data_IF_181926412843
#
_entry.id   IF_181926412843
#
_cell.length_a   1.000
_cell.length_b   1.000
_cell.length_c   1.000
_cell.angle_alpha   90.00
_cell.angle_beta   90.00
_cell.angle_gamma   90.00
#
_symmetry.space_group_name_H-M   'P 1'
#
loop_
_entity.id
_entity.type
_entity.pdbx_description
1 polymer ?
#
# COMPACT_ATOMS: atom_id res chain seq x y z
N UNK A 1 -44.01 -77.99 -14.71
CA UNK A 1 -43.32 -77.91 -13.23
C UNK A 1 -41.72 -77.38 -13.55
N UNK A 2 -41.70 -76.71 -12.96
CA UNK A 2 -40.58 -75.46 -12.96
C UNK A 2 -38.84 -76.40 -12.28
N UNK A 3 -37.84 -76.26 -13.04
CA UNK A 3 -36.51 -75.77 -12.33
C UNK A 3 -36.10 -74.82 -13.26
N UNK A 4 -35.65 -73.99 -12.51
CA UNK A 4 -34.61 -72.87 -12.15
C UNK A 4 -33.17 -73.24 -11.40
N UNK A 5 -32.11 -73.18 -12.70
CA UNK A 5 -30.89 -73.12 -12.28
C UNK A 5 -30.28 -71.68 -12.32
N UNK A 6 -29.69 -71.21 -11.01
CA UNK A 6 -29.36 -69.97 -10.75
C UNK A 6 -28.01 -70.05 -11.56
N UNK A 7 -27.99 -68.91 -12.24
CA UNK A 7 -26.74 -67.99 -13.06
C UNK A 7 -26.11 -67.65 -11.83
N UNK A 8 -25.25 -67.65 -10.83
CA UNK A 8 -24.78 -66.96 -9.84
C UNK A 8 -23.62 -65.87 -11.03
N UNK A 9 -24.15 -64.96 -11.56
CA UNK A 9 -23.16 -63.71 -11.51
C UNK A 9 -22.96 -62.61 -10.19
N UNK A 10 -22.06 -62.90 -9.65
CA UNK A 10 -21.36 -61.94 -8.74
C UNK A 10 -20.76 -61.00 -9.40
N UNK A 11 -21.59 -60.05 -9.71
CA UNK A 11 -21.04 -58.67 -9.98
C UNK A 11 -19.72 -58.24 -8.90
N UNK A 12 -18.75 -57.96 -9.40
CA UNK A 12 -17.62 -56.86 -8.55
C UNK A 12 -17.79 -55.69 -8.89
N UNK A 13 -18.64 -55.33 -7.76
CA UNK A 13 -18.71 -53.49 -7.61
C UNK A 13 -18.03 -53.06 -6.58
N UNK A 14 -16.36 -53.17 -6.62
CA UNK A 14 -15.66 -52.72 -6.28
C UNK A 14 -14.70 -52.05 -7.34
N UNK A 15 -15.03 -51.06 -8.01
CA UNK A 15 -14.22 -50.10 -8.85
C UNK A 15 -14.76 -48.71 -8.25
N UNK A 16 -15.53 -47.89 -7.72
CA UNK A 16 -16.14 -46.89 -7.53
C UNK A 16 -15.45 -45.96 -6.82
N UNK A 17 -14.77 -45.98 -6.18
CA UNK A 17 -14.35 -44.89 -5.29
C UNK A 17 -12.65 -44.54 -5.34
N UNK A 18 -12.10 -45.11 -6.30
CA UNK A 18 -10.50 -45.17 -6.59
C UNK A 18 -10.88 -44.15 -7.96
N UNK A 19 -11.43 -44.84 -9.03
CA UNK A 19 -12.10 -43.37 -10.13
C UNK A 19 -12.33 -42.29 -9.79
N UNK A 20 -13.09 -42.36 -8.78
CA UNK A 20 -13.35 -40.60 -8.00
C UNK A 20 -12.44 -39.83 -7.88
N UNK A 21 -11.20 -41.06 -6.95
CA UNK A 21 -9.90 -39.88 -6.29
C UNK A 21 -9.14 -39.39 -7.45
N UNK A 22 -8.80 -40.00 -8.54
CA UNK A 22 -7.43 -39.97 -9.65
C UNK A 22 -8.73 -38.77 -10.81
N UNK A 23 -9.96 -38.81 -10.93
CA UNK A 23 -10.67 -38.16 -11.46
C UNK A 23 -10.71 -36.70 -10.59
N UNK A 24 -10.84 -36.78 -9.31
CA UNK A 24 -10.92 -35.36 -8.62
C UNK A 24 -9.82 -34.82 -8.53
N UNK A 25 -8.62 -35.25 -8.58
CA UNK A 25 -7.26 -35.32 -8.62
C UNK A 25 -6.78 -34.38 -10.16
N UNK A 26 -7.16 -35.09 -11.05
CA UNK A 26 -7.13 -34.60 -12.57
C UNK A 26 -7.69 -33.45 -12.87
N UNK A 27 -8.74 -33.22 -12.48
CA UNK A 27 -9.90 -31.67 -12.43
C UNK A 27 -9.20 -30.87 -11.34
N UNK A 28 -9.09 -31.00 -10.13
CA UNK A 28 -8.02 -29.85 -9.28
C UNK A 28 -6.67 -29.45 -9.82
N UNK A 29 -6.05 -30.61 -10.21
CA UNK A 29 -4.84 -29.81 -10.95
C UNK A 29 -5.13 -29.13 -12.45
N UNK A 30 -5.98 -29.08 -13.27
CA UNK A 30 -6.22 -28.63 -14.70
C UNK A 30 -6.54 -27.49 -14.30
N UNK A 31 -7.99 -26.95 -13.10
CA UNK A 31 -8.22 -26.19 -12.48
C UNK A 31 -6.86 -24.87 -11.96
N UNK A 32 -6.09 -25.70 -11.22
CA UNK A 32 -5.12 -24.83 -10.44
C UNK A 32 -3.98 -24.70 -11.53
N UNK A 33 -4.07 -25.58 -12.46
CA UNK A 33 -3.23 -24.74 -13.32
C UNK A 33 -3.65 -23.72 -14.57
N UNK A 34 -4.54 -23.39 -14.91
CA UNK A 34 -5.88 -22.65 -15.62
C UNK A 34 -5.81 -21.20 -14.72
N UNK A 35 -5.97 -21.31 -13.36
CA UNK A 35 -5.37 -20.74 -12.66
C UNK A 35 -4.18 -19.65 -12.62
N UNK A 36 -2.88 -20.30 -12.34
CA UNK A 36 -1.78 -19.99 -12.69
C UNK A 36 -1.29 -19.43 -14.15
N UNK A 37 -2.14 -20.30 -15.41
CA UNK A 37 -1.65 -19.27 -16.75
C UNK A 37 -2.45 -17.99 -16.50
N UNK A 38 -3.94 -18.07 -16.36
CA UNK A 38 -4.42 -16.53 -15.78
C UNK A 38 -4.10 -15.77 -15.12
N UNK A 39 -3.56 -16.00 -14.09
CA UNK A 39 -2.90 -14.86 -13.31
C UNK A 39 -1.23 -14.34 -13.96
N UNK A 40 -0.64 -15.16 -14.57
CA UNK A 40 0.74 -14.49 -15.57
C UNK A 40 0.07 -13.82 -16.58
N UNK A 41 -0.95 -14.01 -17.01
CA UNK A 41 -1.65 -13.55 -18.07
C UNK A 41 -1.86 -11.89 -17.31
N UNK A 42 -2.89 -12.19 -16.00
CA UNK A 42 -3.06 -10.52 -15.63
C UNK A 42 -2.09 -9.46 -15.15
N UNK A 43 -0.81 -10.66 -14.49
CA UNK A 43 0.31 -10.01 -14.51
C UNK A 43 1.32 -9.16 -15.32
N UNK A 44 1.46 -9.65 -16.35
CA UNK A 44 1.69 -9.38 -17.26
C UNK A 44 1.27 -8.40 -18.46
N UNK A 45 0.33 -8.76 -18.51
CA UNK A 45 -0.76 -7.23 -18.77
C UNK A 45 -1.21 -5.83 -17.82
N UNK A 46 -0.65 -6.41 -16.88
CA UNK A 46 -1.04 -5.15 -15.70
C UNK A 46 0.24 -4.53 -15.23
N UNK A 47 1.58 -5.14 -15.55
CA UNK A 47 2.91 -4.50 -15.76
C UNK A 47 2.64 -3.29 -17.25
N UNK A 48 2.64 -4.33 -18.26
CA UNK A 48 2.45 -3.87 -19.46
C UNK A 48 1.63 -2.30 -19.67
N UNK A 49 0.24 -2.26 -19.54
CA UNK A 49 -0.63 -1.55 -19.46
C UNK A 49 -0.20 -0.29 -18.72
N UNK A 50 0.63 -0.20 -17.23
CA UNK A 50 1.10 0.93 -16.71
C UNK A 50 2.12 1.25 -16.76
N UNK A 51 3.28 0.36 -17.53
CA UNK A 51 4.78 0.97 -17.54
C UNK A 51 5.19 2.02 -18.07
N UNK A 52 4.41 2.47 -19.11
CA UNK A 52 4.78 4.32 -19.64
C UNK A 52 4.51 4.76 -18.62
N UNK A 53 3.01 4.76 -18.20
CA UNK A 53 2.59 5.80 -17.03
C UNK A 53 2.98 6.40 -16.19
N UNK A 54 3.78 4.69 -15.56
CA UNK A 54 4.78 4.81 -14.20
C UNK A 54 5.97 5.43 -14.74
N UNK A 55 6.94 5.33 -16.26
CA UNK A 55 7.96 5.91 -16.39
C UNK A 55 7.50 7.49 -16.44
N UNK A 56 6.37 8.16 -17.15
CA UNK A 56 5.92 9.62 -16.86
C UNK A 56 5.96 10.35 -16.16
N UNK A 57 5.29 9.50 -14.55
CA UNK A 57 4.97 9.79 -13.41
C UNK A 57 5.81 9.78 -13.24
N UNK A 58 7.30 9.52 -12.81
CA UNK A 58 8.53 9.50 -12.49
C UNK A 58 9.07 10.46 -12.61
N UNK A 59 9.02 10.56 -14.16
CA UNK A 59 9.54 11.80 -14.57
C UNK A 59 8.95 13.50 -14.35
N UNK A 60 7.56 13.77 -14.21
CA UNK A 60 6.76 14.68 -13.77
C UNK A 60 7.06 14.64 -12.46
N UNK A 61 7.49 13.71 -11.38
CA UNK A 61 7.90 14.09 -10.22
C UNK A 61 8.90 14.90 -9.72
N UNK A 62 10.35 13.66 -10.76
CA UNK A 62 11.54 14.43 -10.78
C UNK A 62 11.54 16.61 -11.17
N UNK A 63 10.19 16.83 -11.93
CA UNK A 63 10.09 18.11 -12.28
C UNK A 63 9.64 18.84 -11.65
N UNK A 64 8.62 18.17 -10.68
CA UNK A 64 8.12 18.58 -9.91
C UNK A 64 9.34 19.10 -8.36
N UNK A 65 9.58 18.40 -8.14
CA UNK A 65 11.22 18.29 -7.33
C UNK A 65 12.03 19.17 -7.96
N UNK A 66 12.29 19.51 -8.85
CA UNK A 66 13.42 20.11 -9.15
C UNK A 66 12.97 22.00 -8.72
N UNK A 67 11.84 21.87 -9.00
CA UNK A 67 10.75 23.72 -8.63
C UNK A 67 10.87 23.71 -7.11
N UNK A 68 10.15 22.34 -6.30
CA UNK A 68 9.74 22.44 -5.35
C UNK A 68 10.58 22.61 -3.86
N UNK A 69 11.23 21.46 -4.26
CA UNK A 69 12.49 20.90 -3.08
C UNK A 69 13.54 21.78 -2.29
N UNK A 70 14.02 23.72 -3.44
CA UNK A 70 14.51 25.08 -3.39
C UNK A 70 13.86 25.30 -2.28
N UNK A 71 12.55 25.65 -2.57
CA UNK A 71 11.49 26.11 -1.54
C UNK A 71 11.22 26.00 -0.13
N UNK A 72 11.63 23.83 -0.15
CA UNK A 72 11.12 23.42 0.87
C UNK A 72 12.48 23.60 2.05
N UNK A 73 13.59 23.52 1.33
CA UNK A 73 15.02 23.78 1.71
C UNK A 73 15.29 25.20 2.23
N UNK A 74 15.04 26.42 1.53
CA UNK A 74 14.61 27.70 2.45
C UNK A 74 14.24 27.92 3.84
N UNK A 75 12.55 27.25 3.27
CA UNK A 75 11.71 27.31 4.16
C UNK A 75 12.51 26.75 5.54
N UNK A 76 12.99 25.86 5.16
CA UNK A 76 13.51 24.94 6.54
C UNK A 76 14.84 25.83 7.24
N UNK A 77 15.69 26.56 6.40
CA UNK A 77 16.83 27.63 7.03
C UNK A 77 15.66 28.15 7.64
N UNK A 78 14.77 29.14 6.73
CA UNK A 78 14.14 30.40 7.77
C UNK A 78 13.03 29.84 9.15
N UNK A 79 12.90 28.66 9.28
CA UNK A 79 12.29 27.79 10.66
C UNK A 79 13.39 27.56 11.60
N UNK A 80 14.54 26.97 10.89
CA UNK A 80 16.09 27.34 12.30
C UNK A 80 16.00 28.37 12.31
N UNK A 81 15.92 29.49 11.84
CA UNK A 81 16.59 31.20 12.04
C UNK A 81 15.49 31.52 13.03
N UNK A 82 14.11 31.32 12.61
CA UNK A 82 13.45 31.15 14.27
C UNK A 82 13.42 30.70 15.13
N UNK A 83 13.94 29.75 15.17
CA UNK A 83 14.50 28.73 16.36
C UNK A 83 15.40 29.24 16.93
N UNK A 84 16.61 29.84 15.95
CA UNK A 84 17.80 30.44 17.04
C UNK A 84 17.37 32.00 17.58
N UNK A 85 16.29 32.76 17.05
CA UNK A 85 15.77 33.86 17.66
C UNK A 85 14.99 33.53 18.81
N UNK A 86 14.78 32.44 18.96
CA UNK A 86 13.59 32.10 20.12
C UNK A 86 14.41 31.69 21.12
N UNK A 87 15.83 30.81 20.58
CA UNK A 87 16.55 30.93 21.86
C UNK A 87 17.56 31.89 22.19
N UNK A 88 17.77 33.08 21.65
CA UNK A 88 18.28 34.01 21.80
C UNK A 88 17.33 35.23 23.00
N UNK A 89 15.80 35.57 22.39
CA UNK A 89 14.92 35.58 23.51
C UNK A 89 14.56 35.16 25.05
N UNK A 90 15.07 33.67 25.01
CA UNK A 90 15.14 33.20 25.88
C UNK A 90 16.25 33.33 26.98
N UNK A 91 17.62 33.49 26.18
CA UNK A 91 18.71 33.89 26.94
C UNK A 91 18.83 35.35 27.42
N UNK A 92 18.26 36.53 26.46
CA UNK A 92 18.49 37.66 26.85
C UNK A 92 17.07 37.56 28.52
N UNK A 93 15.85 37.17 28.42
CA UNK A 93 14.78 37.34 29.33
C UNK A 93 15.76 36.82 30.72
N UNK A 94 16.41 35.75 30.62
CA UNK A 94 17.20 35.48 31.90
C UNK A 94 18.32 36.04 32.06
N UNK A 95 18.96 36.56 31.35
CA UNK A 95 20.01 38.04 32.21
C UNK A 95 19.33 38.82 32.28
N UNK A 96 18.13 39.45 31.91
CA UNK A 96 17.18 40.76 32.43
C UNK A 96 16.93 40.26 33.90
N UNK A 97 16.48 38.48 34.32
CA UNK A 97 15.94 38.36 34.90
C UNK A 97 17.22 38.36 36.32
N UNK A 98 17.94 37.78 35.77
CA UNK A 98 19.37 37.43 36.94
C UNK A 98 19.72 39.24 37.20
N UNK A 99 20.55 39.97 36.31
CA UNK A 99 20.57 41.18 36.94
C UNK A 99 19.48 41.94 37.54
N UNK A 100 18.38 42.05 37.74
CA UNK A 100 17.12 42.91 38.22
C UNK A 100 17.47 41.49 39.88
N UNK A 101 17.40 40.45 39.96
CA UNK A 101 17.50 39.71 41.36
C UNK A 101 19.15 40.28 41.73
N UNK A 102 19.99 40.79 40.97
CA UNK A 102 21.07 40.68 42.05
C UNK A 102 20.81 42.30 42.20
N UNK A 103 20.52 43.13 41.50
CA UNK A 103 20.29 44.68 41.97
C UNK A 103 19.23 44.61 43.59
N UNK A 104 18.01 43.78 43.03
CA UNK A 104 16.87 44.75 44.06
C UNK A 104 16.21 43.53 44.63
N UNK A 105 16.61 42.02 44.16
CA UNK A 105 16.02 40.84 44.91
C UNK A 105 14.63 40.93 44.31
N UNK A 106 13.73 41.08 43.44
CA UNK A 106 12.56 41.18 42.90
C UNK A 106 12.25 41.64 41.74
N UNK A 107 11.10 41.51 40.84
CA UNK A 107 11.26 41.92 39.30
C UNK A 107 9.97 42.88 39.16
N UNK A 108 9.43 44.10 40.57
CA UNK A 108 8.62 44.84 40.22
C UNK A 108 9.30 46.11 40.20
N UNK A 109 10.08 46.04 39.14
CA UNK A 109 10.56 47.34 38.73
C UNK A 109 9.83 47.99 37.47
N UNK A 110 9.70 48.88 37.70
CA UNK A 110 9.59 50.09 35.88
C UNK A 110 10.48 49.70 35.11
N UNK A 111 11.92 49.70 35.49
CA UNK A 111 13.04 49.67 34.54
C UNK A 111 13.44 47.83 33.62
N UNK A 112 12.44 46.99 35.42
CA UNK A 112 12.37 45.42 34.67
C UNK A 112 11.71 45.15 33.46
N UNK A 113 10.64 45.38 33.61
CA UNK A 113 9.22 45.82 32.85
C UNK A 113 9.51 45.78 31.27
N UNK A 114 9.90 47.12 31.22
CA UNK A 114 9.99 47.99 30.28
C UNK A 114 11.45 47.27 29.53
N UNK A 115 12.27 46.42 30.55
CA UNK A 115 13.19 45.86 29.49
C UNK A 115 12.84 43.95 28.96
N UNK A 116 12.55 43.46 29.49
CA UNK A 116 11.40 42.42 29.33
C UNK A 116 10.36 42.56 28.13
N UNK A 117 9.59 43.39 27.92
CA UNK A 117 9.08 44.43 26.99
C UNK A 117 9.72 44.24 25.54
N UNK A 118 10.79 45.52 26.02
CA UNK A 118 11.52 45.28 24.85
C UNK A 118 12.11 44.59 23.83
N UNK A 119 12.67 43.39 25.14
CA UNK A 119 13.04 41.69 24.85
C UNK A 119 11.91 41.23 24.08
N UNK A 120 10.84 41.16 24.13
CA UNK A 120 9.74 40.59 23.55
C UNK A 120 9.11 41.51 22.40
N UNK A 121 8.99 42.86 22.03
CA UNK A 121 8.77 43.38 21.01
C UNK A 121 10.08 42.57 19.77
N UNK A 122 11.37 42.71 19.84
CA UNK A 122 12.51 42.36 19.32
C UNK A 122 12.13 41.25 18.82
N UNK A 123 11.73 40.18 19.67
CA UNK A 123 11.90 39.00 19.25
C UNK A 123 10.81 38.63 18.25
N UNK A 124 9.78 39.44 18.75
CA UNK A 124 8.13 39.11 18.27
C UNK A 124 8.47 39.97 16.52
N UNK A 125 8.93 40.82 16.45
CA UNK A 125 9.42 41.76 14.83
C UNK A 125 10.45 40.99 13.96
N UNK A 126 11.31 39.97 14.79
CA UNK A 126 12.50 39.25 14.21
C UNK A 126 11.64 37.95 13.63
N UNK A 127 10.81 36.98 14.61
CA UNK A 127 10.41 36.53 14.08
C UNK A 127 9.06 36.54 13.10
N UNK A 128 8.52 37.90 12.89
CA UNK A 128 7.78 37.92 12.20
C UNK A 128 8.05 38.44 10.67
N UNK A 129 9.23 38.66 10.94
CA UNK A 129 9.75 39.29 9.57
C UNK A 129 10.26 37.78 8.66
N UNK A 130 10.69 37.03 9.53
CA UNK A 130 11.17 35.29 9.29
C UNK A 130 10.29 34.78 8.43
N UNK A 131 8.84 34.51 9.53
CA UNK A 131 7.62 34.01 8.53
C UNK A 131 6.82 34.67 7.87
N UNK A 132 6.59 35.82 7.44
CA UNK A 132 6.58 36.68 6.19
C UNK A 132 7.16 36.44 4.93
N UNK A 133 8.38 36.03 5.35
CA UNK A 133 9.52 35.44 4.15
C UNK A 133 9.06 33.81 4.29
N UNK A 134 9.11 33.19 4.81
CA UNK A 134 8.28 31.85 4.42
C UNK A 134 6.70 31.75 3.34
N UNK A 135 6.55 32.73 3.92
CA UNK A 135 4.42 32.59 3.28
C UNK A 135 4.61 33.51 1.75
N UNK A 136 5.44 34.33 1.67
CA UNK A 136 6.41 34.92 0.47
C UNK A 136 6.50 33.60 -0.76
N UNK A 137 7.77 32.71 0.17
CA UNK A 137 8.34 31.73 -0.80
C UNK A 137 7.18 31.09 -1.52
N UNK A 138 6.41 30.56 -0.20
CA UNK A 138 5.20 29.27 -0.34
C UNK A 138 4.15 30.24 -1.35
N UNK A 139 3.74 31.21 -1.27
CA UNK A 139 2.92 32.25 -2.33
C UNK A 139 3.85 31.94 -3.40
N UNK A 140 4.62 32.42 -3.76
CA UNK A 140 5.48 32.12 -5.20
C UNK A 140 5.74 30.66 -5.82
N UNK A 141 5.56 29.82 -4.81
CA UNK A 141 5.39 28.20 -5.19
C UNK A 141 4.09 27.67 -5.75
N UNK A 142 3.28 28.07 -5.31
CA UNK A 142 1.95 27.73 -5.23
C UNK A 142 0.97 29.04 -6.39
N UNK A 143 1.63 29.95 -6.49
CA UNK A 143 1.43 30.57 -8.00
C UNK A 143 1.96 30.71 -9.12
N UNK A 144 3.05 29.54 -9.03
CA UNK A 144 4.23 28.94 -10.02
C UNK A 144 3.25 27.87 -11.26
N UNK A 145 2.77 29.26 -12.39
CA UNK A 145 1.99 28.32 -13.28
C UNK A 145 2.48 27.04 -13.80
N UNK A 146 3.79 26.82 -14.13
CA UNK A 146 4.55 25.39 -14.00
C UNK A 146 4.05 24.41 -13.57
N UNK A 147 4.62 24.81 -11.75
CA UNK A 147 4.48 23.72 -10.83
C UNK A 147 2.75 23.67 -11.12
N UNK A 148 1.95 24.05 -11.30
CA UNK A 148 0.53 23.81 -10.90
C UNK A 148 -0.17 22.84 -12.14
N UNK A 149 0.51 23.64 -13.11
CA UNK A 149 0.24 22.33 -14.18
C UNK A 149 0.77 20.99 -13.99
N UNK A 150 1.79 21.15 -13.75
CA UNK A 150 2.56 19.67 -13.58
C UNK A 150 1.55 18.66 -12.37
N UNK A 151 1.66 18.99 -11.68
CA UNK A 151 0.73 19.03 -10.04
C UNK A 151 -0.66 18.22 -10.92
N UNK A 152 -1.31 19.05 -11.80
CA UNK A 152 -2.20 18.76 -12.23
C UNK A 152 -1.93 17.71 -12.84
N UNK A 153 -1.05 17.29 -13.89
CA UNK A 153 -0.73 16.27 -14.79
C UNK A 153 -0.57 15.15 -14.03
N UNK A 154 0.61 15.30 -13.11
CA UNK A 154 0.95 14.11 -12.01
C UNK A 154 -1.03 13.81 -11.44
N UNK A 155 -1.69 14.42 -11.18
CA UNK A 155 -2.79 13.87 -10.70
C UNK A 155 -3.82 13.00 -11.81
N UNK A 156 -3.71 14.00 -13.00
CA UNK A 156 -4.66 12.94 -13.95
C UNK A 156 -4.06 11.82 -14.57
N UNK A 157 -2.37 11.52 -14.57
CA UNK A 157 -1.65 10.73 -14.73
C UNK A 157 -2.22 9.76 -13.64
N UNK A 158 -2.15 9.66 -12.54
CA UNK A 158 -2.68 9.09 -10.88
C UNK A 158 -3.98 8.35 -11.48
N UNK A 159 -4.61 9.26 -12.10
CA UNK A 159 -6.00 8.89 -12.19
C UNK A 159 -6.11 7.63 -13.51
N UNK A 160 -5.51 8.20 -14.40
CA UNK A 160 -5.58 7.47 -15.68
C UNK A 160 -4.57 6.00 -15.28
N UNK A 161 -3.63 5.64 -14.56
CA UNK A 161 -3.20 4.53 -13.94
C UNK A 161 -3.67 3.53 -13.39
N UNK A 162 -4.49 4.36 -12.18
CA UNK A 162 -6.10 3.54 -11.48
C UNK A 162 -7.25 2.95 -12.04
N UNK A 163 -7.42 3.82 -13.51
CA UNK A 163 -8.33 3.33 -14.74
C UNK A 163 -8.10 2.64 -15.43
N UNK A 164 -6.49 2.03 -15.66
CA UNK A 164 -6.14 1.26 -16.33
C UNK A 164 -5.87 0.36 -15.37
N UNK A 165 -5.53 0.01 -14.58
CA UNK A 165 -5.58 -0.83 -13.65
C UNK A 165 -6.97 -2.00 -13.22
N UNK A 166 -7.68 -0.87 -12.74
CA UNK A 166 -9.50 -1.56 -12.68
C UNK A 166 -9.54 -2.35 -14.59
N UNK A 167 -9.56 -1.88 -15.40
CA UNK A 167 -9.56 -2.61 -16.93
C UNK A 167 -8.98 -3.64 -16.86
N UNK A 168 -7.91 -3.74 -16.36
CA UNK A 168 -7.06 -4.95 -16.22
C UNK A 168 -7.93 -6.09 -15.62
N UNK A 169 -8.09 -5.25 -14.49
CA UNK A 169 -8.72 -6.41 -13.14
C UNK A 169 -9.94 -7.01 -13.89
N UNK A 170 -10.85 -6.21 -14.63
CA UNK A 170 -11.97 -6.25 -14.91
C UNK A 170 -11.90 -7.61 -16.18
N UNK A 171 -11.10 -6.89 -16.97
CA UNK A 171 -11.09 -7.86 -17.82
C UNK A 171 -10.60 -9.47 -17.42
N UNK A 172 -10.04 -9.53 -16.51
CA UNK A 172 -9.59 -10.96 -16.17
C UNK A 172 -10.29 -11.48 -15.25
N UNK A 173 -11.63 -10.23 -14.43
CA UNK A 173 -12.56 -11.04 -13.87
C UNK A 173 -12.96 -12.05 -13.78
N UNK A 174 -13.75 -12.27 -14.47
CA UNK A 174 -14.72 -13.35 -15.10
C UNK A 174 -13.53 -14.49 -15.35
N UNK A 175 -13.11 -14.90 -15.47
CA UNK A 175 -12.00 -15.91 -15.47
C UNK A 175 -11.61 -16.48 -14.19
N UNK A 176 -11.09 -15.15 -13.42
CA UNK A 176 -10.91 -16.03 -12.29
C UNK A 176 -12.53 -16.25 -11.00
N UNK A 177 -13.24 -15.38 -11.35
CA UNK A 177 -14.25 -16.16 -10.31
C UNK A 177 -15.10 -17.49 -11.17
N UNK A 178 -15.10 -17.49 -12.46
CA UNK A 178 -15.71 -19.08 -13.12
C UNK A 178 -14.71 -19.82 -12.51
N UNK A 179 -13.10 -19.96 -12.05
CA UNK A 179 -12.33 -20.65 -11.53
C UNK A 179 -12.30 -20.82 -10.39
N UNK A 180 -12.85 -20.01 -9.30
CA UNK A 180 -13.09 -19.82 -8.03
C UNK A 180 -13.84 -20.77 -7.59
N UNK A 181 -14.98 -20.45 -8.47
CA UNK A 181 -16.16 -21.56 -8.23
C UNK A 181 -15.74 -23.07 -8.56
N UNK A 182 -15.20 -23.31 -9.72
CA UNK A 182 -14.85 -24.74 -9.51
C UNK A 182 -13.62 -25.31 -8.46
N UNK A 183 -12.95 -24.43 -8.26
CA UNK A 183 -12.06 -24.75 -6.72
C UNK A 183 -12.90 -24.61 -5.68
N UNK A 184 -13.87 -23.98 -5.24
CA UNK A 184 -14.89 -24.30 -4.19
C UNK A 184 -15.92 -25.45 -4.27
N UNK A 185 -16.41 -25.67 -5.11
CA UNK A 185 -17.18 -27.20 -5.63
C UNK A 185 -16.02 -28.61 -5.39
N UNK A 186 -14.96 -28.32 -5.81
CA UNK A 186 -13.74 -29.18 -5.86
C UNK A 186 -13.41 -29.14 -4.35
N UNK A 187 -13.16 -28.18 -3.47
CA UNK A 187 -13.08 -28.10 -2.42
C UNK A 187 -14.06 -29.23 -1.39
N UNK A 188 -15.69 -28.77 -1.99
CA UNK A 188 -16.22 -29.29 -0.91
C UNK A 188 -16.33 -30.81 -1.42
N UNK A 189 -16.37 -31.19 -2.69
CA UNK A 189 -16.03 -32.76 -2.72
C UNK A 189 -14.76 -33.17 -2.64
N UNK A 190 -14.11 -32.78 -2.23
CA UNK A 190 -12.73 -32.85 -1.55
C UNK A 190 -13.26 -33.60 0.24
N UNK A 191 -13.85 -32.26 0.73
CA UNK A 191 -14.06 -33.23 2.16
C UNK A 191 -14.81 -34.26 2.24
N UNK A 192 -15.97 -34.15 1.24
CA UNK A 192 -16.95 -35.50 1.27
C UNK A 192 -15.88 -37.17 0.45
N UNK A 193 -15.26 -36.46 -0.15
CA UNK A 193 -13.83 -38.07 -0.49
C UNK A 193 -12.98 -38.47 0.44
N UNK A 194 -12.50 -37.54 1.31
CA UNK A 194 -11.55 -37.38 2.63
C UNK A 194 -12.79 -38.37 4.02
N UNK A 195 -14.04 -38.20 4.16
CA UNK A 195 -14.55 -38.70 5.11
C UNK A 195 -14.73 -40.19 4.78
N UNK A 196 -14.68 -40.68 3.87
CA UNK A 196 -14.84 -41.93 3.42
C UNK A 196 -13.62 -42.70 3.47
N UNK A 197 -12.37 -42.37 3.20
CA UNK A 197 -11.05 -42.60 3.58
C UNK A 197 -10.53 -43.53 4.68
N UNK A 198 -9.78 -44.45 4.55
CA UNK A 198 -9.25 -44.55 5.80
C UNK A 198 -7.86 -43.77 6.15
N UNK A 199 -7.12 -44.18 7.47
CA UNK A 199 -5.92 -42.85 7.27
C UNK A 199 -4.77 -42.83 6.93
N UNK A 200 -4.30 -44.19 6.18
CA UNK A 200 -3.32 -44.00 5.11
C UNK A 200 -3.82 -43.84 3.98
N UNK A 201 -4.78 -44.18 3.25
CA UNK A 201 -5.34 -43.05 1.94
C UNK A 201 -5.79 -41.21 2.25
N UNK A 202 -6.55 -41.18 3.76
CA UNK A 202 -6.19 -40.07 3.63
C UNK A 202 -5.12 -39.21 3.33
N UNK A 203 -3.83 -39.30 3.97
CA UNK A 203 -2.66 -39.15 3.97
C UNK A 203 -2.07 -38.81 2.84
N UNK A 204 -2.00 -40.35 1.79
CA UNK A 204 -1.90 -40.26 0.42
C UNK A 204 -2.30 -39.55 -0.24
N UNK A 205 -3.60 -39.27 -0.43
CA UNK A 205 -4.64 -38.20 -0.94
C UNK A 205 -4.30 -36.56 -1.13
N UNK A 206 -4.36 -36.13 0.67
CA UNK A 206 -3.40 -35.43 0.96
C UNK A 206 -2.35 -34.90 0.04
N UNK A 207 -1.20 -35.42 0.38
CA UNK A 207 -0.10 -35.44 -0.25
C UNK A 207 -0.27 -35.15 -1.87
N UNK A 208 -0.94 -36.24 -2.39
CA UNK A 208 -0.99 -35.89 -3.78
C UNK A 208 -1.71 -34.51 -4.26
N UNK A 209 -2.53 -33.76 -3.43
CA UNK A 209 -3.51 -32.61 -3.94
C UNK A 209 -2.45 -31.31 -2.87
N UNK A 210 -1.58 -31.59 -2.25
CA UNK A 210 -0.73 -30.65 -1.79
C UNK A 210 0.75 -30.72 -3.62
N UNK A 211 1.19 -31.60 -3.53
CA UNK A 211 1.74 -31.66 -4.90
C UNK A 211 1.76 -30.85 -5.88
N UNK A 212 -0.15 -31.20 -6.15
CA UNK A 212 -0.44 -30.79 -7.07
C UNK A 212 -0.57 -28.86 -7.22
N UNK A 213 -0.92 -28.44 -5.53
CA UNK A 213 -0.83 -27.38 -5.14
C UNK A 213 0.50 -26.19 -5.33
N UNK A 214 1.59 -27.51 -4.58
CA UNK A 214 2.94 -26.44 -5.31
C UNK A 214 3.37 -26.46 -6.27
N UNK A 215 2.83 -27.28 -7.43
CA UNK A 215 3.35 -26.99 -9.04
C UNK A 215 2.31 -28.22 -9.78
N UNK A 216 1.05 -26.98 -9.98
CA UNK A 216 -0.64 -27.24 -11.01
C UNK A 216 0.10 -27.70 -12.02
N UNK A 217 0.68 -27.23 -12.72
CA UNK A 217 0.90 -27.25 -14.31
C UNK A 217 2.26 -28.38 -14.84
N UNK A 218 2.53 -29.20 -13.75
CA UNK A 218 3.72 -30.37 -13.89
C UNK A 218 2.78 -31.64 -13.91
#
# INVERSE_FOLDING_TARGET
MYKSVLISFTFFFICSCADNRDSWLQKYQNTKCAWAKVHIKFKNDSIQSITKLNDELNSIKEDIDKISKPVQYQTEVLKNKISNVRIKYLSESRKIYEEQEQVYGHISTPEFEKKQEQNNDNNNREVLILENKIAVLQSKLNNNTNYQELVLKQNSLKQRIAKTTNGVQEKYKVSFDHLQKELDDQNYNYKYILEKLNKTEKQNFENQRERIRANPCK
#
